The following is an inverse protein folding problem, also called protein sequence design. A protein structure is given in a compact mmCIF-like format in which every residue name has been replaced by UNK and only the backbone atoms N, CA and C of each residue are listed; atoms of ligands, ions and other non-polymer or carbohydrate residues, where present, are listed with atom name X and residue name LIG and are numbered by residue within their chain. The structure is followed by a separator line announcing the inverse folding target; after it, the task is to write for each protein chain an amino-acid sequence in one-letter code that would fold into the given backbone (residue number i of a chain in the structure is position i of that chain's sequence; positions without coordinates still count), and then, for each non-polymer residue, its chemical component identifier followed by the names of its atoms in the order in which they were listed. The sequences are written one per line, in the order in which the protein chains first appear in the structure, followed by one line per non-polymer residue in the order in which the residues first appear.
data_IF_978877087620
#
_entry.id   IF_978877087620
#
_cell.length_a   1.000
_cell.length_b   1.000
_cell.length_c   1.000
_cell.angle_alpha   90.00
_cell.angle_beta   90.00
_cell.angle_gamma   90.00
#
_symmetry.space_group_name_H-M   'P 1'
#
loop_
_entity.id
_entity.type
_entity.pdbx_description
1 polymer ?
#
# COMPACT_ATOMS: atom_id res chain seq x y z
N UNK A 1 -15.26 -62.99 -84.19
CA UNK A 1 -16.43 -63.04 -82.80
C UNK A 1 -14.61 -62.55 -81.92
N UNK A 2 -13.74 -63.00 -82.13
CA UNK A 2 -12.79 -62.56 -80.44
C UNK A 2 -11.93 -61.40 -80.99
N UNK A 3 -12.01 -60.77 -81.90
CA UNK A 3 -11.12 -59.37 -82.02
C UNK A 3 -12.09 -57.88 -81.75
N UNK A 4 -13.84 -58.12 -81.34
CA UNK A 4 -14.64 -57.81 -81.47
C UNK A 4 -14.37 -57.34 -79.74
N UNK A 5 -14.63 -57.92 -79.03
CA UNK A 5 -14.51 -58.12 -77.44
C UNK A 5 -12.92 -57.12 -76.80
N UNK A 6 -12.25 -57.55 -77.49
CA UNK A 6 -11.24 -57.30 -77.14
C UNK A 6 -10.84 -55.49 -77.32
N UNK A 7 -11.59 -55.38 -78.43
CA UNK A 7 -11.48 -53.66 -78.94
C UNK A 7 -12.45 -52.86 -77.54
N UNK A 8 -13.47 -53.43 -77.42
CA UNK A 8 -14.56 -52.82 -76.19
C UNK A 8 -13.87 -52.79 -74.81
N UNK A 9 -13.25 -54.03 -74.60
CA UNK A 9 -12.16 -53.76 -73.08
C UNK A 9 -11.43 -53.18 -72.97
N UNK A 10 -10.88 -52.33 -74.16
CA UNK A 10 -9.72 -51.31 -74.18
C UNK A 10 -10.59 -50.29 -74.34
N UNK A 11 -11.37 -49.82 -75.15
CA UNK A 11 -12.01 -48.27 -74.97
C UNK A 11 -12.82 -48.21 -73.49
N UNK A 12 -13.23 -49.10 -72.97
CA UNK A 12 -13.54 -48.90 -71.73
C UNK A 12 -12.62 -48.50 -71.16
N UNK A 13 -11.43 -49.48 -70.57
CA UNK A 13 -10.15 -49.44 -69.94
C UNK A 13 -9.83 -47.64 -70.32
N UNK A 14 -9.49 -47.08 -71.41
CA UNK A 14 -9.44 -46.05 -71.56
C UNK A 14 -10.48 -44.93 -71.70
N UNK A 15 -11.31 -44.83 -71.05
CA UNK A 15 -12.25 -44.00 -70.26
C UNK A 15 -12.92 -43.79 -69.18
N UNK A 16 -12.26 -44.93 -68.63
CA UNK A 16 -11.59 -44.78 -66.74
C UNK A 16 -10.66 -44.11 -66.83
N UNK A 17 -9.50 -44.43 -67.14
CA UNK A 17 -8.32 -43.43 -66.91
C UNK A 17 -8.84 -41.67 -67.00
N UNK A 18 -9.43 -41.70 -67.82
CA UNK A 18 -9.72 -39.99 -68.04
C UNK A 18 -10.89 -39.32 -66.98
N UNK A 19 -11.38 -40.19 -66.47
CA UNK A 19 -12.29 -39.74 -64.58
C UNK A 19 -11.70 -39.24 -63.87
N UNK A 20 -10.17 -39.68 -63.49
CA UNK A 20 -9.75 -39.21 -62.44
C UNK A 20 -8.65 -37.57 -62.57
N UNK A 21 -9.22 -36.53 -63.99
CA UNK A 21 -8.65 -35.17 -62.97
C UNK A 21 -9.63 -34.59 -62.58
N UNK A 22 -9.65 -34.97 -61.23
CA UNK A 22 -10.20 -33.95 -59.88
C UNK A 22 -9.91 -33.09 -60.11
N UNK A 23 -10.52 -31.97 -60.38
CA UNK A 23 -10.05 -30.26 -60.42
C UNK A 23 -9.82 -30.13 -58.62
N UNK A 24 -8.58 -29.99 -58.39
CA UNK A 24 -8.41 -29.67 -56.76
C UNK A 24 -8.95 -28.18 -56.95
N UNK A 25 -10.22 -27.97 -56.12
CA UNK A 25 -10.27 -26.69 -55.48
C UNK A 25 -9.22 -26.17 -54.66
N UNK A 26 -8.31 -25.40 -54.79
CA UNK A 26 -8.06 -24.68 -54.05
C UNK A 26 -8.71 -24.17 -52.86
N UNK A 27 -9.41 -24.99 -51.78
CA UNK A 27 -10.17 -24.52 -50.95
C UNK A 27 -9.43 -23.34 -49.91
N UNK A 28 -9.33 -21.66 -50.60
CA UNK A 28 -8.60 -21.19 -49.43
C UNK A 28 -9.62 -21.69 -48.37
N UNK A 29 -8.48 -22.01 -47.46
CA UNK A 29 -8.67 -21.91 -45.99
C UNK A 29 -8.72 -20.49 -45.52
N UNK A 30 -9.60 -19.97 -45.41
CA UNK A 30 -9.70 -19.18 -44.48
C UNK A 30 -9.41 -19.36 -43.26
N UNK A 31 -8.36 -18.93 -42.81
CA UNK A 31 -7.66 -18.53 -41.69
C UNK A 31 -8.70 -18.14 -40.62
N UNK A 32 -9.56 -18.66 -39.72
CA UNK A 32 -10.57 -17.93 -39.03
C UNK A 32 -9.70 -16.84 -38.50
N UNK A 33 -10.10 -15.44 -39.10
CA UNK A 33 -9.00 -14.02 -37.98
C UNK A 33 -9.89 -14.60 -36.63
N UNK A 34 -8.77 -14.21 -35.92
CA UNK A 34 -9.16 -14.40 -34.44
C UNK A 34 -9.15 -12.75 -34.19
N UNK A 35 -10.69 -12.18 -33.48
CA UNK A 35 -10.91 -11.02 -33.04
C UNK A 35 -10.21 -10.42 -31.84
N UNK A 36 -9.56 -9.16 -31.86
CA UNK A 36 -8.59 -8.87 -30.97
C UNK A 36 -8.80 -7.49 -30.68
N UNK A 37 -8.74 -6.99 -29.34
CA UNK A 37 -8.79 -5.84 -29.14
C UNK A 37 -6.92 -4.98 -28.79
N UNK A 38 -7.05 -3.92 -28.93
CA UNK A 38 -5.76 -3.07 -28.92
C UNK A 38 -5.81 -1.83 -28.49
N UNK A 39 -4.72 -1.36 -28.17
CA UNK A 39 -4.31 -0.45 -26.74
C UNK A 39 -2.46 0.41 -27.36
N UNK A 40 -2.70 1.16 -27.47
CA UNK A 40 -1.44 1.93 -27.61
C UNK A 40 -0.15 1.96 -26.59
N UNK A 41 0.58 2.02 -27.21
CA UNK A 41 1.92 1.68 -25.99
C UNK A 41 1.99 3.49 -25.57
N UNK A 42 2.18 3.56 -25.10
CA UNK A 42 2.25 4.97 -24.11
C UNK A 42 4.01 5.22 -23.19
N UNK A 43 4.07 6.54 -22.90
CA UNK A 43 5.20 6.79 -22.70
C UNK A 43 4.83 7.31 -21.43
N UNK A 44 5.61 6.81 -20.27
CA UNK A 44 5.03 7.77 -19.47
C UNK A 44 5.99 7.53 -17.41
N UNK A 45 5.70 8.10 -16.42
CA UNK A 45 6.19 7.25 -14.91
C UNK A 45 5.98 5.84 -14.65
N UNK A 46 6.45 5.45 -13.96
CA UNK A 46 6.07 4.27 -13.12
C UNK A 46 7.11 4.18 -11.90
N UNK A 47 5.91 3.78 -10.79
CA UNK A 47 7.04 3.90 -9.59
C UNK A 47 6.67 2.48 -8.87
N UNK A 48 7.75 1.96 -8.30
CA UNK A 48 7.45 0.75 -7.25
C UNK A 48 7.68 1.65 -6.00
N UNK A 49 6.51 1.31 -5.23
CA UNK A 49 6.18 1.65 -3.56
C UNK A 49 6.85 0.38 -2.99
N UNK A 50 7.51 0.80 -1.56
CA UNK A 50 7.51 -0.22 -0.94
C UNK A 50 6.71 0.60 0.71
N UNK A 51 6.02 -0.55 0.92
CA UNK A 51 5.06 -0.43 2.09
C UNK A 51 5.76 -0.98 3.47
N UNK A 52 5.05 -0.16 4.30
CA UNK A 52 5.92 -0.54 6.33
C UNK A 52 4.39 -0.32 7.09
N UNK A 53 4.30 -1.40 7.50
CA UNK A 53 3.63 -0.61 8.48
C UNK A 53 3.94 0.07 9.53
N UNK A 54 2.92 0.59 10.40
CA UNK A 54 3.26 1.68 11.58
C UNK A 54 2.30 2.20 12.36
N UNK A 55 2.59 2.62 13.02
CA UNK A 55 1.39 3.25 14.70
C UNK A 55 1.84 4.65 14.96
N UNK A 56 0.60 5.58 14.97
CA UNK A 56 0.48 7.11 15.68
C UNK A 56 1.31 7.02 16.78
N UNK A 57 2.10 7.51 17.64
CA UNK A 57 2.68 7.66 18.57
C UNK A 57 2.92 9.72 19.09
N UNK A 58 2.88 10.15 20.21
CA UNK A 58 2.92 11.18 21.00
C UNK A 58 4.01 11.37 21.39
N UNK A 59 5.26 12.45 21.04
CA UNK A 59 6.47 12.43 21.64
C UNK A 59 6.80 12.48 23.27
N UNK A 60 5.52 13.75 23.24
CA UNK A 60 5.98 14.36 25.00
C UNK A 60 4.48 13.66 25.11
N UNK A 61 4.28 13.09 26.46
CA UNK A 61 3.61 12.29 27.34
C UNK A 61 4.28 12.77 28.78
N UNK A 62 3.49 13.86 29.23
CA UNK A 62 3.87 14.30 30.62
C UNK A 62 2.87 13.33 31.68
N UNK A 63 3.44 12.68 32.42
CA UNK A 63 2.89 12.31 33.38
C UNK A 63 3.04 13.28 34.89
N UNK A 64 1.11 13.12 35.13
CA UNK A 64 0.97 13.93 36.13
C UNK A 64 0.86 12.60 37.86
N UNK A 65 1.91 13.33 38.44
CA UNK A 65 2.18 12.02 40.06
C UNK A 65 1.36 13.36 40.98
N UNK A 66 1.39 12.65 42.32
CA UNK A 66 0.49 13.38 43.84
C UNK A 66 2.47 13.48 44.24
N UNK A 67 2.18 14.96 44.39
CA UNK A 67 3.25 15.54 45.37
C UNK A 67 3.21 15.31 46.81
N UNK A 68 2.28 15.07 47.22
CA UNK A 68 2.33 13.81 48.81
C UNK A 68 1.34 12.67 48.81
N UNK A 69 1.43 12.05 50.12
CA UNK A 69 0.35 10.94 49.92
C UNK A 69 -0.65 11.40 50.79
N UNK A 70 -1.77 11.10 50.13
CA UNK A 70 -3.23 11.66 50.73
C UNK A 70 -4.40 10.99 49.94
N UNK A 71 -5.56 11.41 50.31
CA UNK A 71 -6.90 11.06 49.99
C UNK A 71 -7.25 11.90 49.10
N UNK A 72 -7.58 11.73 47.66
CA UNK A 72 -8.50 12.26 46.77
C UNK A 72 -9.58 13.03 47.06
N UNK A 73 -9.85 14.37 46.97
CA UNK A 73 -10.82 14.72 47.65
C UNK A 73 -12.12 15.22 46.30
N UNK A 74 -11.23 15.96 45.53
CA UNK A 74 -11.68 16.22 44.10
C UNK A 74 -11.18 15.85 42.95
N UNK A 75 -11.61 15.60 41.89
CA UNK A 75 -11.08 15.53 40.58
C UNK A 75 -11.94 16.01 39.53
N UNK A 76 -11.19 17.11 39.13
CA UNK A 76 -11.75 18.37 37.89
C UNK A 76 -11.54 17.65 36.37
N UNK A 77 -10.98 16.54 36.63
CA UNK A 77 -10.35 15.98 34.88
C UNK A 77 -11.16 14.81 34.84
N UNK A 78 -11.62 13.91 33.56
CA UNK A 78 -11.89 12.91 32.90
C UNK A 78 -10.95 12.33 31.80
N UNK A 79 -10.85 11.29 31.74
CA UNK A 79 -10.26 10.72 30.23
C UNK A 79 -10.57 10.99 28.83
N UNK A 80 -9.88 11.77 28.37
CA UNK A 80 -10.07 12.34 27.20
C UNK A 80 -10.48 14.11 26.90
N UNK A 81 -10.58 14.65 27.99
CA UNK A 81 -10.75 15.82 28.23
C UNK A 81 -8.97 16.95 28.00
N UNK A 82 -9.54 17.75 27.61
CA UNK A 82 -8.53 18.81 26.72
C UNK A 82 -8.64 19.94 28.05
N UNK A 83 -6.72 19.77 28.54
CA UNK A 83 -6.87 20.33 29.95
C UNK A 83 -5.55 21.56 29.11
N UNK A 84 -5.46 22.90 29.56
CA UNK A 84 -4.50 23.83 29.30
C UNK A 84 -3.22 24.11 30.78
N UNK A 85 -1.80 24.02 30.20
CA UNK A 85 -1.40 24.33 31.52
C UNK A 85 -1.83 25.32 32.32
N UNK A 86 -1.69 24.54 33.94
CA UNK A 86 -1.93 24.82 35.12
C UNK A 86 -3.33 25.08 35.52
N UNK A 87 -4.11 24.47 34.48
CA UNK A 87 -5.33 23.62 35.30
C UNK A 87 -4.98 22.77 36.15
N UNK A 88 -6.26 23.39 37.53
CA UNK A 88 -6.11 22.37 38.17
C UNK A 88 -7.05 20.67 38.51
N UNK A 89 -6.40 19.89 38.51
CA UNK A 89 -6.40 18.45 37.89
C UNK A 89 -7.13 17.81 38.80
N UNK A 90 -6.88 17.91 39.97
CA UNK A 90 -7.01 17.27 41.65
C UNK A 90 -6.49 17.88 42.82
N UNK A 91 -7.35 17.72 43.62
CA UNK A 91 -7.02 18.24 45.17
C UNK A 91 -7.02 17.15 45.90
N UNK A 92 -5.79 17.35 46.68
CA UNK A 92 -5.28 16.15 47.32
C UNK A 92 -5.46 16.64 48.74
N UNK A 93 -6.04 16.00 50.12
CA UNK A 93 -5.58 15.78 51.56
C UNK A 93 -4.92 15.28 51.82
N UNK A 94 -4.09 15.90 52.73
CA UNK A 94 -3.12 14.71 53.93
C UNK A 94 -4.06 14.05 54.72
N UNK A 95 -3.15 12.80 55.04
CA UNK A 95 -4.01 12.12 56.30
C UNK A 95 -4.47 12.89 57.83
N UNK A 96 -3.56 13.77 57.88
CA UNK A 96 -3.22 14.41 59.20
C UNK A 96 -4.49 15.35 58.95
N UNK A 97 -5.03 16.46 57.95
CA UNK A 97 -6.10 17.22 57.35
C UNK A 97 -7.10 16.01 57.86
N UNK A 98 -7.42 14.61 56.76
CA UNK A 98 -8.55 14.06 57.13
C UNK A 98 -8.97 13.77 58.84
N UNK A 99 -8.16 13.14 59.29
CA UNK A 99 -8.05 13.15 60.52
C UNK A 99 -8.42 14.20 61.31
N UNK A 100 -8.47 15.35 61.56
CA UNK A 100 -8.93 16.58 61.99
C UNK A 100 -10.04 16.87 61.44
N UNK A 101 -10.16 16.47 60.49
CA UNK A 101 -11.82 17.15 59.90
C UNK A 101 -13.20 15.62 60.44
N UNK A 102 -12.41 14.65 60.68
CA UNK A 102 -13.40 13.44 61.12
C UNK A 102 -13.53 13.61 62.47
N UNK A 103 -12.52 14.73 63.52
CA UNK A 103 -13.11 14.77 64.69
C UNK A 103 -14.05 16.00 65.03
N UNK A 104 -14.38 16.86 63.67
CA UNK A 104 -14.93 18.02 64.37
C UNK A 104 -13.94 19.06 64.64
N UNK A 105 -12.34 19.23 64.85
CA UNK A 105 -11.84 19.82 65.14
C UNK A 105 -11.13 20.98 64.59
N UNK A 106 -11.52 21.27 63.21
CA UNK A 106 -11.00 21.91 62.10
C UNK A 106 -11.79 22.21 60.94
N UNK A 107 -12.23 23.33 60.44
CA UNK A 107 -13.39 23.47 59.28
C UNK A 107 -12.33 24.44 57.76
N UNK A 108 -11.14 24.00 58.23
CA UNK A 108 -10.37 24.91 57.15
C UNK A 108 -9.94 23.89 55.68
N UNK A 109 -9.52 24.65 54.78
CA UNK A 109 -8.94 24.36 53.77
C UNK A 109 -7.15 23.85 53.33
N UNK A 110 -6.73 23.85 54.97
CA UNK A 110 -5.71 23.56 55.27
C UNK A 110 -4.68 22.23 55.15
N UNK A 111 -3.84 21.93 54.25
CA UNK A 111 -3.47 20.81 54.23
C UNK A 111 -4.07 20.23 52.94
N UNK A 112 -4.80 20.75 51.98
CA UNK A 112 -5.04 20.45 50.51
C UNK A 112 -4.03 20.97 49.72
N UNK A 113 -3.78 20.06 48.87
CA UNK A 113 -2.86 20.12 47.49
C UNK A 113 -3.09 20.13 46.34
N UNK A 114 -3.28 21.53 45.69
CA UNK A 114 -3.70 21.66 44.28
C UNK A 114 -2.60 20.90 43.56
N UNK A 115 -3.12 19.86 42.25
CA UNK A 115 -2.37 19.12 41.48
C UNK A 115 -2.60 19.78 40.08
N UNK A 116 -1.89 20.52 39.42
CA UNK A 116 -2.17 21.32 38.20
C UNK A 116 -1.42 20.49 37.24
N UNK A 117 -1.86 20.57 35.73
CA UNK A 117 -1.67 19.93 34.51
C UNK A 117 -0.30 20.91 34.25
N UNK A 118 1.24 19.96 34.15
CA UNK A 118 2.20 20.54 33.70
C UNK A 118 2.20 20.77 32.16
N UNK A 119 1.54 21.16 31.32
CA UNK A 119 1.28 21.35 30.00
C UNK A 119 -0.16 21.10 29.62
N UNK A 120 -0.25 22.00 28.15
CA UNK A 120 -1.88 21.76 28.01
C UNK A 120 -1.77 20.38 26.92
N UNK A 121 -2.90 19.96 26.91
CA UNK A 121 -2.99 19.09 26.10
C UNK A 121 -4.12 18.01 26.37
N UNK A 122 -4.24 16.97 25.99
CA UNK A 122 -5.19 15.39 26.46
C UNK A 122 -4.96 14.82 27.13
N UNK A 123 -5.73 14.09 28.26
CA UNK A 123 -5.54 13.19 29.35
C UNK A 123 -5.83 12.10 28.62
N UNK A 124 -4.90 11.46 28.19
CA UNK A 124 -4.62 9.93 27.44
C UNK A 124 -4.55 8.96 28.41
N UNK A 125 -4.58 9.73 29.89
CA UNK A 125 -4.81 7.84 30.90
C UNK A 125 -4.91 8.60 32.26
N UNK A 126 -6.08 7.84 33.25
CA UNK A 126 -6.45 8.02 33.98
C UNK A 126 -6.29 7.42 34.93
N UNK A 127 -5.60 7.03 36.13
CA UNK A 127 -5.02 5.97 37.21
C UNK A 127 -5.65 5.99 37.94
N UNK A 128 -6.66 7.02 38.39
CA UNK A 128 -7.62 7.35 39.74
C UNK A 128 -8.89 7.57 38.54
N UNK A 129 -9.64 6.58 39.05
CA UNK A 129 -11.20 6.07 38.81
C UNK A 129 -12.52 7.23 39.61
N UNK A 130 -12.01 7.44 41.10
CA UNK A 130 -12.64 7.82 41.79
C UNK A 130 -12.32 8.62 42.80
N UNK A 131 -12.96 9.84 43.71
CA UNK A 131 -13.06 10.04 44.81
C UNK A 131 -12.57 10.05 45.51
N UNK A 132 -11.96 10.39 47.07
CA UNK A 132 -11.94 9.16 47.77
C UNK A 132 -10.64 8.34 47.68
N UNK A 133 -10.03 8.40 46.60
CA UNK A 133 -8.70 6.62 46.87
C UNK A 133 -7.67 7.70 47.50
N UNK A 134 -7.07 6.95 48.28
CA UNK A 134 -5.59 6.71 48.50
C UNK A 134 -4.42 6.87 47.51
N UNK A 135 -3.77 7.68 47.75
CA UNK A 135 -2.55 7.79 46.48
C UNK A 135 -1.13 8.01 47.61
N UNK A 136 -0.27 7.19 47.36
CA UNK A 136 1.24 7.61 47.39
C UNK A 136 1.43 8.88 47.21
N UNK A 137 2.83 9.19 47.60
CA UNK A 137 3.75 10.43 47.03
C UNK A 137 4.67 9.83 45.82
N UNK A 138 4.05 10.63 44.82
CA UNK A 138 4.92 9.87 43.39
C UNK A 138 4.34 9.18 42.52
N UNK A 139 2.98 8.79 43.18
CA UNK A 139 1.94 8.16 42.78
C UNK A 139 0.89 8.32 41.27
N UNK A 140 1.15 7.90 40.30
CA UNK A 140 0.80 8.48 39.18
C UNK A 140 -0.80 8.71 39.30
N UNK A 141 -1.07 9.99 38.57
CA UNK A 141 -2.66 10.46 38.91
C UNK A 141 -3.14 10.07 37.59
N UNK A 142 -2.79 10.97 36.52
CA UNK A 142 -2.86 10.74 34.66
C UNK A 142 -1.59 11.26 34.28
N UNK A 143 -1.77 11.04 32.95
CA UNK A 143 -0.96 11.26 31.93
C UNK A 143 -1.64 12.20 30.96
N UNK A 144 -1.11 13.54 30.33
CA UNK A 144 -1.16 14.52 29.27
C UNK A 144 -0.08 14.39 28.27
N UNK A 145 -1.09 14.23 26.85
CA UNK A 145 -0.04 14.11 25.62
C UNK A 145 -0.16 15.24 25.04
N UNK A 146 0.44 16.19 24.15
CA UNK A 146 0.21 17.22 23.76
C UNK A 146 0.26 16.74 22.17
N UNK A 147 -1.08 17.48 21.80
CA UNK A 147 -1.56 17.44 20.18
C UNK A 147 -0.56 17.65 18.94
N UNK A 148 0.36 18.32 19.28
CA UNK A 148 1.29 19.06 18.44
C UNK A 148 2.60 18.26 18.02
N UNK A 149 2.76 16.90 19.17
CA UNK A 149 3.99 15.99 18.72
C UNK A 149 3.54 14.92 18.34
N UNK A 150 2.61 14.70 17.50
CA UNK A 150 2.09 13.47 16.49
C UNK A 150 2.83 13.20 15.97
N UNK A 151 3.64 12.05 15.98
CA UNK A 151 4.35 11.01 15.06
C UNK A 151 3.68 9.92 14.29
N UNK A 152 4.55 9.46 13.43
CA UNK A 152 4.10 8.02 12.74
C UNK A 152 5.70 7.45 12.98
N UNK A 153 5.54 6.42 13.54
CA UNK A 153 6.87 5.03 14.14
C UNK A 153 6.45 3.98 13.31
N UNK A 154 7.26 3.50 12.23
CA UNK A 154 7.42 2.48 11.60
C UNK A 154 8.75 1.63 11.54
N UNK A 155 8.48 0.54 11.43
CA UNK A 155 9.51 -0.61 11.58
C UNK A 155 10.29 -0.96 10.13
N UNK A 156 11.70 -0.43 10.25
CA UNK A 156 12.10 -0.82 8.50
C UNK A 156 13.17 -1.45 8.35
N UNK A 157 13.34 -2.89 7.56
CA UNK A 157 13.95 -3.77 7.98
C UNK A 157 15.27 -3.09 6.99
N UNK A 158 16.85 -3.49 8.14
CA UNK A 158 17.82 -2.60 7.86
C UNK A 158 18.41 -2.97 6.20
N UNK A 159 17.33 -3.63 5.38
CA UNK A 159 18.16 -4.01 3.64
C UNK A 159 17.65 -2.16 3.36
N UNK A 160 16.81 -1.37 3.58
CA UNK A 160 16.09 -0.41 3.08
C UNK A 160 17.00 0.93 3.51
N UNK A 161 17.63 0.66 4.73
CA UNK A 161 18.81 2.16 5.37
C UNK A 161 19.08 3.23 4.06
N UNK A 162 19.69 2.35 2.63
CA UNK A 162 20.46 3.36 2.34
C UNK A 162 19.36 4.08 1.29
N UNK A 163 18.05 4.11 1.30
CA UNK A 163 17.28 4.61 0.22
C UNK A 163 16.25 5.40 1.56
N UNK A 164 16.04 4.96 2.78
CA UNK A 164 15.21 5.49 3.75
C UNK A 164 16.61 6.39 4.43
N UNK A 165 16.30 8.08 4.37
CA UNK A 165 16.85 8.91 5.26
C UNK A 165 16.48 9.92 5.35
N UNK A 166 16.66 10.83 6.28
CA UNK A 166 16.23 11.96 7.15
C UNK A 166 15.52 12.87 5.74
N UNK A 167 14.00 13.53 6.08
CA UNK A 167 13.80 13.98 4.99
C UNK A 167 13.15 13.17 3.96
N UNK A 168 13.49 12.42 4.01
CA UNK A 168 12.66 11.63 2.79
C UNK A 168 11.17 11.87 2.64
N UNK A 169 10.54 11.96 1.89
CA UNK A 169 9.17 11.86 1.69
C UNK A 169 8.48 10.55 1.60
N UNK A 170 7.24 10.80 2.39
CA UNK A 170 6.44 9.35 1.69
C UNK A 170 4.34 9.75 2.09
N UNK A 171 3.95 8.49 1.84
CA UNK A 171 2.63 8.50 1.88
C UNK A 171 2.14 7.61 2.91
N UNK A 172 1.16 8.28 3.71
CA UNK A 172 0.50 8.00 5.05
C UNK A 172 -0.28 7.41 4.50
N UNK A 173 -1.41 6.24 4.33
CA UNK A 173 -2.59 5.26 4.49
C UNK A 173 -2.79 5.16 5.84
N UNK A 174 -4.38 5.50 6.08
CA UNK A 174 -5.15 5.53 6.73
C UNK A 174 -6.35 4.35 6.74
N UNK A 175 -6.69 3.63 7.56
CA UNK A 175 -7.27 2.34 7.49
C UNK A 175 -9.16 2.56 6.69
N UNK A 176 -9.32 4.15 6.68
CA UNK A 176 -10.24 4.66 6.19
C UNK A 176 -10.00 5.20 4.51
N UNK A 177 -9.05 4.57 3.90
CA UNK A 177 -8.37 4.72 2.71
C UNK A 177 -8.52 6.30 2.51
N UNK A 178 -8.20 6.98 3.56
CA UNK A 178 -7.69 8.38 3.78
C UNK A 178 -6.10 8.79 3.67
N UNK A 179 -5.53 9.56 2.56
CA UNK A 179 -3.94 9.23 2.96
C UNK A 179 -3.51 11.12 3.13
N UNK A 180 -2.18 11.04 3.21
CA UNK A 180 -1.70 12.51 3.90
C UNK A 180 0.14 12.32 3.04
N UNK A 181 0.88 13.25 3.42
CA UNK A 181 2.23 13.41 3.33
C UNK A 181 2.51 13.01 4.59
N UNK A 182 4.01 12.39 4.79
CA UNK A 182 4.98 12.75 5.40
C UNK A 182 6.44 12.69 5.21
N UNK A 183 6.98 13.15 6.23
CA UNK A 183 8.20 13.54 6.34
C UNK A 183 9.21 12.36 6.95
N UNK A 184 10.67 11.66 7.24
CA UNK A 184 10.96 11.45 7.66
C UNK A 184 11.62 11.95 8.45
N UNK A 185 11.43 12.30 9.95
CA UNK A 185 11.93 13.29 11.17
C UNK A 185 13.19 12.66 11.30
N UNK A 186 13.25 11.67 12.05
CA UNK A 186 14.36 10.68 12.56
C UNK A 186 14.51 9.34 12.64
N UNK A 187 15.69 9.13 12.02
CA UNK A 187 15.94 7.26 12.26
C UNK A 187 16.57 6.92 13.39
N UNK A 188 16.20 6.07 14.55
CA UNK A 188 16.50 6.03 15.44
C UNK A 188 18.08 4.88 15.49
N UNK A 189 19.32 5.48 16.61
CA UNK A 189 20.47 4.44 16.01
C UNK A 189 20.55 3.41 16.23
N UNK A 190 18.97 2.02 17.41
CA UNK A 190 18.92 1.19 17.87
C UNK A 190 18.00 0.45 16.54
N UNK A 191 18.90 -0.73 16.44
CA UNK A 191 18.06 -2.10 15.57
C UNK A 191 17.55 -3.05 16.65
N UNK A 192 16.04 -3.30 16.44
CA UNK A 192 15.36 -4.69 17.28
C UNK A 192 16.09 -5.71 16.81
N UNK A 193 16.60 -6.71 17.54
CA UNK A 193 17.64 -7.82 17.40
C UNK A 193 16.52 -8.98 16.98
N UNK A 194 15.52 -8.85 17.52
CA UNK A 194 14.82 -9.97 16.83
C UNK A 194 14.04 -9.84 15.71
N UNK A 195 14.12 -9.36 14.84
CA UNK A 195 13.45 -8.15 13.76
C UNK A 195 13.95 -7.87 12.51
N UNK A 196 15.29 -7.27 13.28
CA UNK A 196 16.50 -7.09 12.56
C UNK A 196 16.07 -5.46 11.61
N UNK A 197 14.65 -4.53 12.52
CA UNK A 197 14.03 -3.63 12.08
C UNK A 197 14.74 -2.26 12.70
N UNK A 198 15.30 -1.47 11.92
CA UNK A 198 15.50 -0.02 12.43
C UNK A 198 13.59 0.98 12.78
N UNK A 199 14.15 1.47 14.14
CA UNK A 199 12.26 2.12 14.51
C UNK A 199 12.85 3.30 13.28
N UNK A 200 11.80 4.25 12.81
CA UNK A 200 11.91 5.57 11.61
C UNK A 200 10.81 6.14 12.66
N UNK A 201 11.35 7.38 13.08
CA UNK A 201 9.89 8.56 13.27
C UNK A 201 9.51 9.11 11.71
N UNK A 202 8.11 9.67 11.32
CA UNK A 202 7.99 10.37 9.75
C UNK A 202 6.97 11.61 10.77
N UNK A 203 7.18 12.65 10.81
CA UNK A 203 6.42 13.85 10.55
C UNK A 203 5.16 13.87 9.30
N UNK A 204 3.62 13.74 9.99
CA UNK A 204 2.87 13.44 9.03
C UNK A 204 2.49 15.30 9.32
N UNK A 205 2.14 15.17 7.71
CA UNK A 205 1.72 16.65 7.32
C UNK A 205 0.18 16.80 7.12
N UNK A 206 -0.15 16.29 8.77
CA UNK A 206 -1.81 16.53 8.62
C UNK A 206 -2.26 17.14 9.79
N UNK A 207 -3.65 17.79 10.04
CA UNK A 207 -4.26 18.72 10.93
C UNK A 207 -5.27 17.82 11.84
N UNK A 208 -5.07 16.89 11.46
CA UNK A 208 -5.93 16.12 11.79
C UNK A 208 -5.57 15.04 13.08
N UNK A 209 -6.67 15.47 14.06
CA UNK A 209 -5.88 14.86 15.35
C UNK A 209 -5.99 12.72 15.41
N UNK A 210 -5.46 12.47 15.47
CA UNK A 210 -5.19 11.04 15.04
C UNK A 210 -4.95 9.95 16.89
N UNK A 211 -5.83 9.38 16.99
CA UNK A 211 -5.53 8.54 18.67
C UNK A 211 -4.19 7.95 18.50
N UNK A 212 -3.58 7.99 19.77
CA UNK A 212 -2.56 7.15 19.82
C UNK A 212 -2.75 5.46 19.68
N UNK A 213 -1.58 4.78 19.01
CA UNK A 213 -1.40 3.99 19.16
C UNK A 213 -2.37 2.86 17.26
N UNK A 214 -2.71 4.37 17.05
CA UNK A 214 -3.71 4.18 15.27
C UNK A 214 -2.89 3.55 14.40
N UNK A 215 -3.05 2.05 13.75
CA UNK A 215 -2.38 1.53 12.83
C UNK A 215 -2.53 2.17 11.82
N UNK A 216 -1.52 2.02 11.05
CA UNK A 216 -1.38 2.67 9.49
C UNK A 216 -0.18 2.15 8.68
N UNK A 217 -0.47 2.41 7.20
CA UNK A 217 0.62 1.89 6.49
C UNK A 217 1.24 2.98 6.11
N UNK A 218 2.36 2.90 5.24
CA UNK A 218 3.51 4.27 5.04
C UNK A 218 4.44 3.65 3.83
N UNK A 219 4.09 4.34 2.51
CA UNK A 219 4.51 3.97 1.57
C UNK A 219 5.91 5.06 1.12
N UNK A 220 7.01 4.35 0.73
CA UNK A 220 7.93 5.06 0.04
C UNK A 220 8.30 4.82 -1.45
N UNK A 221 8.47 5.73 -1.99
CA UNK A 221 8.98 5.41 -3.11
C UNK A 221 10.38 4.36 -3.53
N UNK A 222 10.51 3.11 -3.99
CA UNK A 222 11.47 2.50 -3.68
C UNK A 222 12.25 3.06 -5.36
N UNK A 223 11.56 2.80 -6.69
CA UNK A 223 12.49 2.73 -7.78
C UNK A 223 11.66 3.88 -8.80
N UNK A 224 11.61 4.50 -9.29
CA UNK A 224 10.81 5.21 -10.31
C UNK A 224 11.69 5.30 -11.42
N UNK A 225 10.99 5.06 -12.28
CA UNK A 225 11.67 5.44 -14.16
C UNK A 225 10.72 6.32 -14.96
N UNK A 226 11.50 7.44 -15.51
CA UNK A 226 10.71 8.25 -16.20
C UNK A 226 10.85 7.86 -17.84
N UNK A 227 9.92 8.42 -18.37
CA UNK A 227 9.95 8.17 -20.05
C UNK A 227 9.96 6.79 -20.74
N UNK A 228 9.73 6.12 -20.16
CA UNK A 228 9.54 4.61 -20.19
C UNK A 228 8.57 4.53 -20.98
N UNK A 229 8.59 2.99 -21.49
CA UNK A 229 7.44 2.43 -22.49
C UNK A 229 6.24 1.60 -21.55
N UNK A 230 5.00 2.14 -21.30
CA UNK A 230 3.87 1.49 -20.57
C UNK A 230 2.81 0.85 -21.21
N UNK A 231 2.69 -0.48 -20.78
CA UNK A 231 1.18 -1.64 -21.44
C UNK A 231 0.60 -1.95 -19.95
N UNK A 232 -0.77 -1.90 -20.73
CA UNK A 232 -1.49 -2.79 -19.54
C UNK A 232 -0.93 -3.96 -19.19
N UNK A 233 -0.71 -4.38 -17.99
CA UNK A 233 -0.57 -5.77 -17.48
C UNK A 233 -1.23 -6.76 -18.29
N UNK A 234 -2.85 -6.46 -18.75
CA UNK A 234 -3.38 -7.58 -19.65
C UNK A 234 -2.75 -7.76 -21.01
N UNK A 235 -1.99 -6.51 -21.49
CA UNK A 235 -1.50 -6.95 -22.73
C UNK A 235 0.09 -8.22 -22.66
N UNK A 236 0.53 -8.03 -21.38
CA UNK A 236 1.74 -8.62 -21.30
C UNK A 236 1.53 -10.15 -21.40
N UNK A 237 2.06 -11.04 -22.43
CA UNK A 237 2.53 -12.57 -22.45
C UNK A 237 3.25 -13.15 -21.68
N UNK A 238 3.01 -14.11 -21.77
CA UNK A 238 4.32 -14.83 -21.13
C UNK A 238 3.99 -16.53 -20.67
N UNK A 239 5.44 -17.01 -21.45
CA UNK A 239 5.23 -18.53 -21.30
C UNK A 239 4.94 -19.55 -20.10
N UNK A 240 5.02 -20.90 -19.83
CA UNK A 240 4.09 -21.57 -18.59
C UNK A 240 5.70 -21.43 -17.17
N UNK A 241 6.62 -20.83 -17.22
CA UNK A 241 7.30 -20.85 -16.59
C UNK A 241 7.74 -19.54 -16.41
N UNK A 242 6.69 -18.43 -16.63
CA UNK A 242 7.93 -16.90 -16.41
C UNK A 242 8.65 -16.53 -16.84
N UNK A 243 9.65 -17.22 -17.29
CA UNK A 243 10.89 -16.99 -17.61
C UNK A 243 11.23 -16.25 -18.86
N UNK A 244 9.86 -15.62 -19.77
CA UNK A 244 10.01 -15.08 -21.11
C UNK A 244 8.53 -14.37 -21.20
N UNK A 245 8.49 -13.27 -21.51
CA UNK A 245 7.72 -11.89 -21.71
C UNK A 245 7.95 -11.43 -23.06
N UNK A 246 6.38 -11.63 -23.71
CA UNK A 246 6.29 -10.76 -25.20
C UNK A 246 5.25 -10.11 -24.70
N UNK A 247 5.06 -9.20 -26.04
CA UNK A 247 3.53 -8.41 -26.38
C UNK A 247 3.30 -8.75 -27.89
N UNK A 248 2.36 -8.67 -28.19
CA UNK A 248 1.54 -9.34 -29.65
C UNK A 248 1.55 -7.33 -30.47
N UNK A 249 2.34 -7.15 -31.06
CA UNK A 249 2.25 -6.06 -31.69
C UNK A 249 2.04 -6.23 -33.15
N UNK A 250 0.96 -5.17 -33.65
CA UNK A 250 0.08 -4.35 -34.51
C UNK A 250 0.76 -4.46 -35.43
N UNK A 251 1.15 -5.13 -36.93
CA UNK A 251 1.64 -4.00 -38.00
C UNK A 251 1.02 -4.04 -39.56
N UNK A 252 0.82 -3.15 -40.12
CA UNK A 252 0.30 -3.46 -41.42
C UNK A 252 -1.16 -3.81 -41.25
N UNK A 253 -2.08 -2.88 -40.20
CA UNK A 253 -3.10 -2.01 -39.38
C UNK A 253 -3.77 -4.29 -39.24
N UNK A 254 -3.40 -5.22 -39.57
CA UNK A 254 -3.93 -6.37 -39.11
C UNK A 254 -2.96 -7.99 -38.75
N UNK A 255 -1.44 -7.38 -39.02
CA UNK A 255 -0.50 -8.54 -38.52
C UNK A 255 -0.37 -8.40 -37.17
N UNK A 256 -0.56 -9.39 -36.70
CA UNK A 256 0.04 -9.16 -34.95
C UNK A 256 1.38 -9.75 -35.51
N UNK A 257 2.47 -9.33 -34.58
CA UNK A 257 3.81 -9.95 -34.27
C UNK A 257 4.69 -10.33 -32.88
N UNK A 258 5.15 -11.15 -32.63
CA UNK A 258 5.41 -11.20 -31.13
C UNK A 258 6.17 -10.62 -31.12
N UNK A 259 6.62 -9.75 -29.40
CA UNK A 259 8.00 -8.64 -29.75
C UNK A 259 8.19 -9.37 -28.50
N UNK A 260 9.58 -10.08 -28.49
CA UNK A 260 9.79 -10.26 -26.65
C UNK A 260 10.49 -9.06 -26.03
N UNK A 261 10.07 -8.98 -25.05
CA UNK A 261 10.45 -7.70 -24.43
C UNK A 261 10.95 -8.09 -22.38
N UNK A 262 11.90 -7.33 -22.24
CA UNK A 262 12.31 -7.23 -20.75
C UNK A 262 11.38 -6.98 -20.14
N UNK A 263 10.60 -7.50 -19.09
CA UNK A 263 9.60 -6.86 -18.01
C UNK A 263 10.67 -5.98 -17.17
N UNK A 264 10.18 -4.71 -16.86
CA UNK A 264 10.54 -3.51 -15.53
C UNK A 264 9.44 -3.47 -14.61
N UNK A 265 9.56 -2.37 -14.38
CA UNK A 265 8.72 -2.06 -12.79
C UNK A 265 6.99 -2.45 -12.85
N UNK A 266 6.67 -3.25 -12.49
CA UNK A 266 5.06 -2.96 -12.34
C UNK A 266 4.48 -2.66 -11.26
N UNK A 267 3.09 -2.18 -11.53
CA UNK A 267 2.02 -1.83 -10.04
C UNK A 267 0.31 -2.94 -10.82
N UNK A 268 -0.09 -2.33 -10.33
CA UNK A 268 -1.89 -3.36 -10.25
C UNK A 268 -2.75 -3.14 -11.66
N UNK A 269 -2.04 -2.24 -12.61
CA UNK A 269 -2.55 -2.04 -14.24
C UNK A 269 -1.56 -1.66 -15.21
N UNK A 270 -0.64 -1.48 -14.71
CA UNK A 270 0.18 -1.59 -16.08
C UNK A 270 2.17 -1.86 -15.83
N UNK A 271 2.52 -1.86 -16.44
CA UNK A 271 3.76 -2.77 -16.61
C UNK A 271 4.99 -2.23 -17.87
N UNK A 272 6.24 -1.91 -16.74
CA UNK A 272 7.19 -1.01 -17.80
C UNK A 272 7.58 -1.99 -19.12
N UNK A 273 7.67 -2.05 -20.12
CA UNK A 273 8.30 -2.86 -21.32
C UNK A 273 9.37 -2.56 -21.62
N UNK A 274 10.99 -2.98 -21.35
CA UNK A 274 11.97 -2.41 -22.53
C UNK A 274 12.11 -3.64 -23.55
N UNK A 275 11.78 -2.65 -24.27
CA UNK A 275 12.04 -3.42 -25.74
C UNK A 275 12.88 -2.26 -26.87
N UNK A 276 13.48 -2.35 -27.63
CA UNK A 276 14.72 -1.55 -28.56
C UNK A 276 12.96 -1.32 -29.83
N UNK A 277 12.34 -2.65 -29.86
CA UNK A 277 11.01 -2.74 -30.83
C UNK A 277 9.83 -2.26 -30.47
N UNK A 278 9.50 -1.67 -29.22
CA UNK A 278 8.30 -0.96 -28.59
C UNK A 278 8.35 0.77 -29.05
N UNK A 279 7.76 1.32 -29.60
CA UNK A 279 7.73 2.73 -30.26
C UNK A 279 6.42 3.32 -29.31
N UNK A 280 6.45 4.34 -28.88
CA UNK A 280 5.24 5.37 -28.47
C UNK A 280 4.10 5.36 -29.43
N UNK A 281 2.78 4.98 -29.48
CA UNK A 281 1.51 4.71 -30.23
C UNK A 281 1.73 3.32 -31.15
N UNK A 282 3.15 2.90 -31.04
CA UNK A 282 2.59 1.47 -31.54
C UNK A 282 1.24 0.71 -30.94
N UNK A 283 0.26 0.26 -31.71
CA UNK A 283 -0.42 -0.71 -31.37
C UNK A 283 -0.08 -1.97 -30.95
N UNK A 284 -0.37 -2.79 -29.75
CA UNK A 284 0.12 -3.70 -28.78
C UNK A 284 -1.73 -4.51 -28.92
N UNK A 285 -1.73 -6.14 -28.60
CA UNK A 285 -3.17 -6.64 -28.50
C UNK A 285 -3.12 -6.82 -26.78
N UNK A 286 -4.19 -6.41 -26.44
CA UNK A 286 -4.75 -6.34 -24.89
C UNK A 286 -5.54 -7.51 -24.53
N UNK A 287 -6.41 -8.11 -25.49
CA UNK A 287 -7.71 -8.81 -25.43
C UNK A 287 -7.41 -9.61 -26.51
N UNK A 288 -7.35 -11.19 -26.79
CA UNK A 288 -7.28 -12.38 -27.70
C UNK A 288 -6.36 -12.52 -28.41
N UNK A 289 -5.28 -12.07 -27.55
CA UNK A 289 -3.48 -12.84 -27.70
C UNK A 289 -3.31 -14.04 -27.58
N UNK A 290 -3.90 -14.66 -26.50
CA UNK A 290 -4.07 -16.21 -25.80
C UNK A 290 -4.10 -17.01 -27.38
N UNK A 291 -2.83 -18.11 -27.63
CA UNK A 291 -2.16 -18.76 -28.58
C UNK A 291 -2.72 -18.32 -29.57
N UNK A 292 -1.99 -17.15 -30.31
CA UNK A 292 -1.91 -16.27 -31.16
C UNK A 292 -0.13 -16.93 -31.67
N UNK A 293 0.11 -17.76 -32.73
CA UNK A 293 1.45 -17.56 -33.36
C UNK A 293 2.26 -16.37 -33.44
N UNK A 294 3.60 -16.60 -33.91
CA UNK A 294 4.53 -15.64 -33.66
C UNK A 294 3.99 -14.50 -34.97
N UNK A 295 3.20 -14.98 -35.88
CA UNK A 295 2.74 -14.13 -37.08
C UNK A 295 1.78 -14.65 -37.29
N UNK A 296 0.38 -13.83 -37.08
CA UNK A 296 -0.95 -13.86 -37.07
C UNK A 296 -1.86 -13.08 -37.27
N UNK A 297 -2.33 -13.45 -38.58
CA UNK A 297 -3.80 -12.20 -39.13
C UNK A 297 -4.89 -12.19 -37.88
N UNK A 298 -4.87 -10.64 -37.78
CA UNK A 298 -6.27 -10.64 -36.73
C UNK A 298 -7.05 -9.66 -37.15
N UNK A 299 -8.26 -9.47 -36.52
CA UNK A 299 -9.19 -8.42 -37.09
C UNK A 299 -9.38 -8.07 -35.50
N UNK A 300 -8.98 -6.84 -35.82
CA UNK A 300 -9.33 -5.32 -34.78
C UNK A 300 -11.08 -5.59 -34.35
N UNK A 301 -11.16 -5.48 -33.42
CA UNK A 301 -12.57 -5.18 -33.04
C UNK A 301 -12.12 -3.99 -31.46
N UNK A 302 -13.15 -3.37 -31.67
CA UNK A 302 -13.50 -1.45 -31.17
C UNK A 302 -13.62 -2.14 -29.27
#
# INVERSE_FOLDING_TARGET
MKNVTILLFTAFALLVVYSCKRQGSAQNEQTPLVNVKTVQVQIGEIENNVSFNGKTIYLIKNLIVSPIAGYIVKMNVKFGDLVKKDDILFEIQTKENKALEDNNKYNGQFGIIKVSASSSGTISELNISQTGGYVLEGGSLCSIVENRDLMVQINVPFEYNSKITNGTRCKILLADNTSFDGVIYRILPTINESSQTQNVLIKPNTNRQLPENLNLNVQFINTRHLNTCLVPIEALMTNETQSEFWVMKIINSNLAVKVPIKKGIENENIVEVLSPNLNKGDFIICEGAYGLEDSTLVKIVK
#
